data_IF_929596174941
#
_entry.id   IF_929596174941
#
_cell.length_a   1.000
_cell.length_b   1.000
_cell.length_c   1.000
_cell.angle_alpha   90.00
_cell.angle_beta   90.00
_cell.angle_gamma   90.00
#
_symmetry.space_group_name_H-M   'P 1'
#
loop_
_entity.id
_entity.type
_entity.pdbx_description
1 polymer ?
#
# COMPACT_ATOMS: atom_id res chain seq x y z
N UNK A 1 -17.24 -19.12 10.57
CA UNK A 1 -17.48 -18.66 9.16
C UNK A 1 -16.32 -18.51 8.68
N UNK A 2 -15.17 -18.45 9.02
CA UNK A 2 -13.82 -18.47 7.99
C UNK A 2 -13.81 -20.39 7.43
N UNK A 3 -13.83 -21.28 7.57
CA UNK A 3 -13.78 -22.72 7.22
C UNK A 3 -14.91 -22.25 6.11
N UNK A 4 -16.29 -22.02 6.18
CA UNK A 4 -16.83 -21.74 5.07
C UNK A 4 -17.05 -20.61 3.56
N UNK A 5 -16.13 -19.58 4.53
CA UNK A 5 -15.04 -19.20 3.52
C UNK A 5 -14.35 -19.73 2.63
N UNK A 6 -13.95 -19.93 3.00
CA UNK A 6 -12.56 -20.88 2.47
C UNK A 6 -12.54 -21.80 1.28
N UNK A 7 -14.06 -22.39 2.18
CA UNK A 7 -14.44 -23.43 1.06
C UNK A 7 -15.26 -22.89 0.13
N UNK A 8 -15.60 -21.45 0.34
CA UNK A 8 -16.38 -20.84 -1.08
C UNK A 8 -15.00 -20.40 -1.96
N UNK A 9 -13.86 -19.75 -1.18
CA UNK A 9 -12.66 -19.41 -2.58
C UNK A 9 -12.19 -20.45 -3.00
N UNK A 10 -11.88 -21.63 -2.12
CA UNK A 10 -11.00 -22.58 -3.02
C UNK A 10 -12.14 -23.45 -4.37
N UNK A 11 -13.67 -23.44 -3.96
CA UNK A 11 -14.58 -23.66 -5.47
C UNK A 11 -14.39 -22.08 -6.10
N UNK A 12 -14.31 -21.13 -5.99
CA UNK A 12 -13.82 -20.03 -7.32
C UNK A 12 -12.58 -20.14 -7.76
N UNK A 13 -11.13 -20.64 -7.18
CA UNK A 13 -10.50 -20.92 -7.91
C UNK A 13 -10.04 -22.37 -8.45
N UNK A 14 -10.63 -23.35 -7.97
CA UNK A 14 -11.15 -24.87 -8.88
C UNK A 14 -11.67 -24.11 -10.49
N UNK A 15 -12.66 -23.79 -9.97
CA UNK A 15 -13.89 -23.46 -11.02
C UNK A 15 -12.85 -22.37 -12.37
N UNK A 16 -12.21 -21.12 -12.06
CA UNK A 16 -11.10 -20.07 -12.43
C UNK A 16 -9.86 -21.14 -13.51
N UNK A 17 -9.60 -21.86 -12.42
CA UNK A 17 -8.42 -23.32 -13.11
C UNK A 17 -8.84 -23.78 -13.85
N UNK A 18 -10.36 -24.38 -14.30
CA UNK A 18 -10.39 -24.85 -15.52
C UNK A 18 -11.03 -24.19 -16.39
N UNK A 19 -11.57 -22.77 -16.22
CA UNK A 19 -11.67 -21.93 -17.11
C UNK A 19 -10.72 -21.34 -17.70
N UNK A 20 -9.36 -21.14 -17.43
CA UNK A 20 -8.26 -20.48 -17.88
C UNK A 20 -7.51 -21.56 -18.65
N UNK A 21 -7.81 -23.07 -18.78
CA UNK A 21 -7.25 -23.85 -19.76
C UNK A 21 -7.44 -24.10 -21.07
N UNK A 22 -9.03 -23.42 -21.33
CA UNK A 22 -9.74 -23.47 -22.06
C UNK A 22 -9.66 -21.68 -22.85
N UNK A 23 -9.46 -20.91 -22.02
CA UNK A 23 -9.40 -18.97 -22.52
C UNK A 23 -8.53 -18.82 -23.43
N UNK A 24 -8.45 -18.50 -24.54
CA UNK A 24 -7.11 -17.55 -25.68
C UNK A 24 -7.24 -16.37 -25.02
N UNK A 25 -6.03 -15.99 -25.56
CA UNK A 25 -5.47 -14.35 -25.00
C UNK A 25 -6.63 -13.26 -25.01
N UNK A 26 -7.51 -13.30 -25.87
CA UNK A 26 -8.89 -12.45 -26.01
C UNK A 26 -9.37 -12.47 -25.16
N UNK A 27 -9.95 -13.55 -24.94
CA UNK A 27 -10.94 -14.37 -23.67
C UNK A 27 -10.43 -13.76 -22.18
N UNK A 28 -9.56 -13.96 -22.18
CA UNK A 28 -8.58 -13.76 -21.13
C UNK A 28 -8.68 -12.35 -20.53
N UNK A 29 -8.07 -11.36 -21.23
CA UNK A 29 -8.00 -9.94 -21.28
C UNK A 29 -9.36 -9.02 -20.83
N UNK A 30 -10.02 -9.86 -21.37
CA UNK A 30 -11.42 -9.54 -21.41
C UNK A 30 -12.31 -10.20 -20.17
N UNK A 31 -11.71 -10.97 -19.50
CA UNK A 31 -12.26 -11.84 -18.35
C UNK A 31 -13.25 -10.70 -17.22
N UNK A 32 -14.24 -11.36 -16.97
CA UNK A 32 -14.84 -10.92 -16.05
C UNK A 32 -14.28 -10.30 -14.94
N UNK A 33 -13.37 -10.75 -14.36
CA UNK A 33 -12.49 -10.31 -12.83
C UNK A 33 -11.67 -9.14 -13.26
N UNK A 34 -11.59 -8.49 -14.10
CA UNK A 34 -10.90 -7.79 -14.58
C UNK A 34 -11.43 -6.26 -14.48
N UNK A 35 -12.63 -6.32 -14.45
CA UNK A 35 -13.60 -5.48 -14.47
C UNK A 35 -14.40 -5.13 -12.76
N UNK A 36 -14.85 -4.02 -12.12
CA UNK A 36 -16.20 -4.26 -11.65
C UNK A 36 -17.54 -5.08 -12.00
N UNK A 37 -18.31 -5.37 -10.79
CA UNK A 37 -17.90 -5.26 -9.66
C UNK A 37 -16.71 -6.49 -9.48
N UNK A 38 -16.41 -7.61 -9.86
CA UNK A 38 -15.97 -8.73 -9.88
C UNK A 38 -14.46 -8.26 -9.57
N UNK A 39 -13.69 -7.52 -9.96
CA UNK A 39 -12.22 -7.25 -9.17
C UNK A 39 -12.33 -6.86 -8.14
N UNK A 40 -13.25 -5.77 -7.34
CA UNK A 40 -13.49 -5.19 -5.64
C UNK A 40 -13.35 -6.96 -4.61
N UNK A 41 -13.98 -7.85 -5.36
CA UNK A 41 -13.76 -8.76 -4.07
C UNK A 41 -13.42 -9.93 -4.30
N UNK A 42 -12.09 -9.87 -5.84
CA UNK A 42 -11.72 -10.83 -6.35
C UNK A 42 -10.00 -10.87 -5.63
N UNK A 43 -10.15 -12.27 -4.60
CA UNK A 43 -8.92 -12.43 -3.91
C UNK A 43 -7.39 -12.97 -4.81
N UNK A 44 -6.21 -12.38 -4.12
CA UNK A 44 -5.04 -12.82 -4.80
C UNK A 44 -4.81 -14.59 -5.48
N UNK A 45 -5.06 -14.91 -4.88
CA UNK A 45 -5.19 -16.30 -5.16
C UNK A 45 -6.15 -16.24 -6.40
N UNK A 46 -7.40 -15.87 -6.60
CA UNK A 46 -7.79 -15.98 -7.95
C UNK A 46 -7.50 -15.19 -8.89
N UNK A 47 -6.93 -14.04 -9.03
CA UNK A 47 -5.67 -13.29 -9.93
C UNK A 47 -4.35 -14.30 -10.28
N UNK A 48 -4.15 -15.04 -9.31
CA UNK A 48 -3.05 -15.59 -9.57
C UNK A 48 -2.28 -17.20 -10.34
N UNK A 49 -4.35 -17.83 -10.30
CA UNK A 49 -4.21 -18.31 -11.43
C UNK A 49 -4.11 -18.28 -12.93
N UNK A 50 -4.25 -16.85 -13.34
CA UNK A 50 -3.30 -16.71 -14.77
C UNK A 50 -2.14 -16.00 -14.37
N UNK A 51 -1.91 -15.36 -13.29
CA UNK A 51 -0.42 -14.68 -12.79
C UNK A 51 0.58 -14.66 -11.87
N UNK A 52 0.48 -15.70 -11.83
CA UNK A 52 1.41 -16.68 -11.15
C UNK A 52 3.21 -16.26 -11.28
N UNK A 53 3.14 -15.73 -12.57
CA UNK A 53 4.53 -15.56 -13.35
C UNK A 53 5.08 -14.12 -12.40
N UNK A 54 4.10 -13.71 -12.05
CA UNK A 54 4.90 -11.84 -11.25
C UNK A 54 5.24 -12.14 -10.02
N UNK A 55 5.40 -13.81 -9.52
CA UNK A 55 5.45 -13.81 -7.84
C UNK A 55 7.05 -14.58 -8.31
N UNK A 56 7.20 -15.63 -9.20
CA UNK A 56 8.23 -16.26 -9.90
C UNK A 56 9.35 -15.71 -10.24
N UNK A 57 8.72 -14.80 -10.86
CA UNK A 57 10.09 -14.06 -12.01
C UNK A 57 11.21 -13.54 -11.24
N UNK A 58 12.42 -13.90 -10.89
CA UNK A 58 13.59 -12.92 -10.62
C UNK A 58 13.86 -12.42 -11.41
N UNK A 59 14.82 -11.20 -10.57
CA UNK A 59 15.76 -10.33 -11.24
C UNK A 59 17.31 -11.43 -11.96
N UNK A 60 17.68 -10.83 -13.22
CA UNK A 60 18.88 -11.33 -14.03
C UNK A 60 19.89 -11.22 -12.42
N UNK A 61 20.68 -12.27 -12.40
CA UNK A 61 21.85 -12.68 -11.87
C UNK A 61 22.69 -11.56 -12.18
N UNK A 62 22.78 -11.47 -13.46
CA UNK A 62 23.83 -10.40 -14.46
C UNK A 62 22.76 -9.44 -15.79
N UNK A 63 22.83 -7.93 -15.69
CA UNK A 63 22.11 -7.88 -16.33
C UNK A 63 23.04 -7.81 -17.76
N UNK A 64 22.43 -7.16 -19.12
CA UNK A 64 23.02 -7.03 -19.78
C UNK A 64 24.11 -6.45 -20.32
N UNK A 65 24.34 -5.30 -19.35
CA UNK A 65 25.86 -4.55 -19.35
C UNK A 65 26.69 -5.07 -18.69
N UNK A 66 26.65 -6.05 -17.65
CA UNK A 66 27.84 -6.95 -17.22
C UNK A 66 27.88 -6.61 -15.67
N UNK A 67 26.91 -6.10 -15.35
CA UNK A 67 26.38 -5.46 -13.37
C UNK A 67 25.95 -6.42 -12.91
N UNK A 68 26.84 -6.87 -11.40
CA UNK A 68 26.36 -8.22 -11.24
C UNK A 68 24.95 -7.51 -10.07
N UNK A 69 23.98 -8.28 -10.27
CA UNK A 69 22.83 -7.90 -9.46
C UNK A 69 23.16 -7.86 -7.75
N UNK A 70 24.05 -8.83 -7.09
CA UNK A 70 24.54 -8.46 -5.75
C UNK A 70 25.27 -7.31 -5.34
N UNK A 71 26.08 -6.83 -6.21
CA UNK A 71 26.87 -5.81 -6.41
C UNK A 71 26.19 -4.44 -6.44
N UNK A 72 24.95 -4.52 -6.96
CA UNK A 72 23.69 -3.18 -6.78
C UNK A 72 22.73 -3.30 -5.66
N UNK A 73 22.75 -2.10 -4.91
CA UNK A 73 22.27 -1.71 -3.85
C UNK A 73 20.87 -1.22 -4.56
N UNK A 74 19.78 -1.20 -4.57
CA UNK A 74 18.63 -0.34 -4.39
C UNK A 74 18.51 0.46 -3.84
N UNK A 75 18.27 1.50 -3.93
CA UNK A 75 17.83 2.86 -3.26
C UNK A 75 17.18 2.62 -1.60
N UNK A 76 16.05 1.58 -1.73
CA UNK A 76 15.30 0.96 -0.33
C UNK A 76 15.84 -0.16 0.36
N UNK A 77 16.74 -0.48 -0.22
CA UNK A 77 18.23 -1.08 0.77
C UNK A 77 18.92 -0.81 1.37
N UNK A 78 18.94 0.26 2.16
CA UNK A 78 19.48 0.67 2.70
C UNK A 78 18.49 0.76 4.32
N UNK A 79 18.01 0.38 4.64
CA UNK A 79 17.18 -0.18 5.58
C UNK A 79 17.24 -1.54 6.15
N UNK A 80 17.85 -1.71 7.23
CA UNK A 80 17.69 -3.84 7.95
C UNK A 80 16.68 -4.33 7.50
N UNK A 81 15.36 -3.63 7.07
CA UNK A 81 14.22 -4.58 6.83
C UNK A 81 14.15 -5.15 5.56
N UNK A 82 15.20 -4.45 4.86
CA UNK A 82 15.07 -5.11 3.10
C UNK A 82 16.62 -5.94 2.75
N UNK A 83 17.26 -6.02 3.37
CA UNK A 83 18.62 -6.65 3.72
C UNK A 83 18.31 -8.41 2.26
N UNK A 84 19.09 -8.63 1.78
CA UNK A 84 19.00 -9.44 0.94
C UNK A 84 19.04 -9.85 -0.42
N UNK A 85 18.65 -10.35 -1.25
CA UNK A 85 18.92 -10.29 -2.54
C UNK A 85 17.67 -9.16 -3.17
N UNK A 86 18.53 -9.50 -4.39
CA UNK A 86 17.29 -8.44 -5.32
C UNK A 86 15.71 -9.22 -5.86
N UNK A 87 15.04 -8.76 -5.43
CA UNK A 87 13.32 -9.48 -5.42
C UNK A 87 12.51 -8.21 -6.67
N UNK A 88 11.68 -8.82 -7.42
CA UNK A 88 10.79 -8.45 -7.79
C UNK A 88 9.58 -7.40 -7.26
N UNK A 89 9.13 -5.95 -8.20
CA UNK A 89 8.31 -5.27 -7.38
C UNK A 89 7.33 -6.24 -6.32
N UNK A 90 6.48 -6.97 -6.87
CA UNK A 90 5.40 -7.98 -6.69
C UNK A 90 5.47 -8.65 -5.37
N UNK A 91 6.95 -9.68 -5.39
CA UNK A 91 7.46 -10.11 -4.13
C UNK A 91 7.32 -9.53 -3.36
N UNK A 92 8.26 -7.97 -3.78
CA UNK A 92 8.37 -6.78 -1.86
C UNK A 92 7.32 -6.66 -1.37
N UNK A 93 6.07 -6.49 -2.21
CA UNK A 93 4.83 -6.28 -1.85
C UNK A 93 4.06 -7.44 -1.22
N UNK A 94 4.15 -8.34 -1.50
CA UNK A 94 3.18 -9.76 -1.08
C UNK A 94 3.67 -11.05 -0.22
N UNK A 95 5.17 -11.17 -1.48
CA UNK A 95 6.08 -12.54 -0.50
C UNK A 95 6.88 -12.05 0.37
N UNK A 96 7.85 -10.92 0.70
CA UNK A 96 8.82 -10.82 1.45
C UNK A 96 8.30 -10.76 3.31
N UNK A 97 9.48 -11.25 3.90
CA UNK A 97 8.93 -11.88 5.17
C UNK A 97 8.13 -10.50 5.97
N UNK A 98 8.58 -9.32 4.96
CA UNK A 98 8.86 -8.20 6.22
C UNK A 98 7.18 -7.79 5.82
N UNK A 99 6.95 -7.91 4.04
CA UNK A 99 5.57 -7.56 3.41
C UNK A 99 4.43 -8.85 4.45
N UNK A 100 4.53 -9.58 4.70
CA UNK A 100 3.55 -10.44 5.34
C UNK A 100 3.57 -10.15 6.84
N UNK A 101 4.77 -9.56 7.58
CA UNK A 101 4.40 -9.06 8.86
C UNK A 101 3.29 -8.32 9.00
N UNK A 102 3.55 -6.73 8.12
CA UNK A 102 3.18 -5.60 8.38
C UNK A 102 2.16 -5.29 7.17
N UNK A 103 1.86 -5.87 6.29
CA UNK A 103 0.84 -5.68 5.14
C UNK A 103 -0.23 -6.71 5.13
N UNK A 104 -1.17 -6.08 4.93
CA UNK A 104 -2.39 -7.07 4.48
C UNK A 104 -3.15 -6.70 2.66
N UNK A 105 -1.79 -6.67 1.83
CA UNK A 105 -1.91 -6.64 0.55
C UNK A 105 -2.90 -8.05 -0.31
N UNK A 106 -3.77 -7.56 -1.06
CA UNK A 106 -4.54 -8.32 -1.67
C UNK A 106 -4.04 -7.37 -3.21
N UNK A 107 -4.18 -8.19 -4.59
CA UNK A 107 -4.28 -8.18 -5.60
C UNK A 107 -4.91 -6.65 -6.20
N UNK A 108 -6.16 -6.46 -5.91
CA UNK A 108 -7.12 -5.89 -6.34
C UNK A 108 -6.91 -4.19 -4.98
N UNK A 109 -5.65 -4.25 -3.96
CA UNK A 109 -5.49 -2.92 -3.20
C UNK A 109 -5.02 -2.06 -4.72
N UNK A 110 -3.90 -2.77 -5.36
CA UNK A 110 -3.12 -1.89 -6.06
C UNK A 110 -3.99 -1.86 -8.09
N UNK A 111 -5.00 -2.79 -7.86
CA UNK A 111 -5.38 -3.32 -9.38
C UNK A 111 -6.62 -3.19 -9.37
N UNK A 112 -7.50 -1.93 -9.52
CA UNK A 112 -8.96 -1.60 -9.19
C UNK A 112 -9.88 -2.14 -10.38
N UNK A 113 -9.23 -2.37 -11.33
CA UNK A 113 -9.97 -2.80 -12.73
C UNK A 113 -9.89 -1.61 -13.79
N UNK A 114 -9.91 -2.05 -15.11
CA UNK A 114 -10.18 -1.51 -15.90
C UNK A 114 -11.47 -0.71 -16.26
N UNK A 115 -11.47 -0.21 -16.77
CA UNK A 115 -13.16 0.48 -17.29
C UNK A 115 -12.70 -0.23 -19.30
N UNK A 116 -12.82 -0.50 -20.08
CA UNK A 116 -12.47 -0.48 -21.01
C UNK A 116 -13.15 0.57 -22.25
N UNK A 117 -13.99 1.32 -21.61
CA UNK A 117 -14.31 2.56 -22.14
C UNK A 117 -13.35 3.54 -22.04
N UNK A 118 -12.73 3.55 -20.89
CA UNK A 118 -11.44 4.63 -20.65
C UNK A 118 -10.24 4.94 -21.21
N UNK A 119 -10.04 3.93 -22.31
CA UNK A 119 -8.62 3.66 -23.01
C UNK A 119 -8.26 5.18 -23.54
N UNK A 120 -9.31 5.95 -23.43
CA UNK A 120 -8.94 7.69 -24.20
C UNK A 120 -9.60 8.45 -23.23
N UNK A 121 -8.96 9.54 -22.79
CA UNK A 121 -9.66 10.67 -22.20
C UNK A 121 -10.79 11.26 -22.67
N UNK A 122 -11.15 10.94 -24.33
CA UNK A 122 -12.04 11.91 -24.81
C UNK A 122 -13.30 10.88 -25.07
N UNK A 123 -12.96 9.53 -24.13
CA UNK A 123 -14.80 8.86 -24.39
C UNK A 123 -15.56 8.74 -22.86
N UNK A 124 -15.33 9.48 -22.35
CA UNK A 124 -16.49 9.73 -21.13
C UNK A 124 -18.24 10.41 -21.64
N UNK A 125 -18.91 9.62 -21.61
CA UNK A 125 -20.28 9.84 -22.24
C UNK A 125 -20.92 11.32 -21.28
N UNK A 126 -21.14 11.84 -21.81
CA UNK A 126 -21.77 13.29 -21.75
C UNK A 126 -20.75 14.51 -21.47
N UNK A 127 -19.58 14.08 -21.20
CA UNK A 127 -18.49 14.99 -21.37
C UNK A 127 -18.31 15.96 -22.96
N UNK A 128 -18.08 17.37 -22.84
CA UNK A 128 -17.42 17.90 -23.93
C UNK A 128 -16.20 17.54 -24.30
N UNK A 129 -15.57 17.25 -26.00
CA UNK A 129 -14.64 16.89 -25.99
C UNK A 129 -13.60 17.65 -25.92
N UNK A 130 -12.52 17.36 -25.66
CA UNK A 130 -11.16 18.27 -25.44
C UNK A 130 -11.14 19.11 -23.95
N UNK A 131 -12.52 18.49 -23.13
CA UNK A 131 -12.22 18.80 -22.20
C UNK A 131 -11.48 18.33 -21.03
N UNK A 132 -10.93 18.61 -19.79
CA UNK A 132 -10.21 18.16 -18.36
C UNK A 132 -11.06 18.52 -17.23
N UNK A 133 -11.22 18.09 -16.45
CA UNK A 133 -11.55 18.61 -14.91
C UNK A 133 -10.00 18.65 -14.51
N UNK A 134 -9.53 20.02 -13.88
CA UNK A 134 -8.18 19.89 -13.52
C UNK A 134 -8.66 19.49 -12.02
N UNK A 135 -9.83 19.55 -10.87
CA UNK A 135 -9.34 19.05 -9.59
C UNK A 135 -9.70 17.08 -10.11
N UNK A 136 -10.81 16.45 -10.57
CA UNK A 136 -10.74 15.33 -10.54
C UNK A 136 -10.24 14.86 -11.84
N UNK A 137 -9.38 14.26 -11.96
CA UNK A 137 -8.92 13.33 -13.19
C UNK A 137 -9.90 12.53 -13.62
N UNK A 138 -10.79 12.82 -15.05
CA UNK A 138 -11.89 11.94 -15.44
C UNK A 138 -10.76 10.59 -15.91
N UNK A 139 -9.70 10.38 -15.84
CA UNK A 139 -8.98 8.93 -16.76
C UNK A 139 -7.64 8.95 -15.37
N UNK A 140 -7.57 7.52 -15.96
CA UNK A 140 -6.10 7.40 -14.93
C UNK A 140 -5.28 6.51 -16.43
N UNK A 141 -4.82 7.70 -17.05
CA UNK A 141 -3.86 7.29 -18.20
C UNK A 141 -2.51 6.39 -18.05
N UNK A 142 -2.66 5.02 -18.28
CA UNK A 142 -1.74 3.94 -18.14
C UNK A 142 -2.05 2.89 -16.49
N UNK A 143 -2.35 1.63 -16.98
CA UNK A 143 -2.17 0.57 -16.91
C UNK A 143 -2.73 0.58 -14.97
N UNK A 144 -4.54 0.19 -14.92
CA UNK A 144 -5.01 -0.82 -14.20
C UNK A 144 -4.94 -0.33 -12.18
N UNK A 145 -3.78 0.85 -12.39
CA UNK A 145 -3.47 1.29 -10.60
C UNK A 145 -3.53 2.70 -11.09
N UNK A 146 -4.25 3.33 -9.85
CA UNK A 146 -4.02 4.86 -9.20
C UNK A 146 -2.56 5.26 -8.48
N UNK A 147 -1.48 5.61 -8.60
CA UNK A 147 -0.54 5.63 -8.25
C UNK A 147 -0.86 6.32 -6.64
N UNK A 148 -1.21 7.85 -7.16
CA UNK A 148 -2.03 8.33 -6.18
C UNK A 148 -2.80 7.80 -5.10
N UNK A 149 -3.45 6.74 -5.26
CA UNK A 149 -4.65 6.49 -5.07
C UNK A 149 -4.48 4.97 -4.08
N UNK A 150 -3.08 4.85 -3.99
CA UNK A 150 -2.37 3.01 -3.69
C UNK A 150 -1.27 3.22 -3.52
N UNK A 151 -0.30 4.06 -4.15
CA UNK A 151 1.12 4.34 -3.94
C UNK A 151 1.40 5.08 -2.96
N UNK A 152 0.54 5.92 -3.15
CA UNK A 152 1.22 7.34 -1.92
C UNK A 152 0.99 6.87 -0.45
N UNK A 153 -0.41 6.19 -0.39
CA UNK A 153 -0.73 5.54 1.01
C UNK A 153 0.48 5.10 1.71
N UNK A 154 1.69 4.66 1.01
CA UNK A 154 2.68 4.46 1.94
C UNK A 154 3.74 4.81 1.16
N UNK A 155 4.05 5.54 0.28
CA UNK A 155 5.23 6.10 -0.22
C UNK A 155 5.16 7.67 -0.47
N UNK A 156 4.46 8.06 0.09
CA UNK A 156 4.32 9.45 0.28
C UNK A 156 5.12 10.24 0.91
N UNK A 157 6.04 11.38 0.75
CA UNK A 157 6.54 12.38 1.70
C UNK A 157 6.02 12.29 3.20
N UNK A 158 6.66 12.67 3.77
CA UNK A 158 6.56 12.12 5.39
C UNK A 158 6.08 13.49 5.79
N UNK A 159 4.93 13.63 5.95
CA UNK A 159 3.83 15.67 6.32
C UNK A 159 4.70 16.31 7.00
N UNK A 160 4.62 17.51 7.13
CA UNK A 160 5.74 18.67 8.35
C UNK A 160 5.85 17.97 9.95
N UNK A 161 6.65 17.14 9.76
CA UNK A 161 7.63 16.67 10.62
C UNK A 161 7.51 17.89 12.43
N UNK A 162 7.57 18.72 12.10
CA UNK A 162 7.87 19.67 12.75
C UNK A 162 6.21 20.42 13.42
N UNK A 163 6.10 20.52 12.11
CA UNK A 163 4.44 21.19 12.79
C UNK A 163 3.65 20.20 13.62
N UNK A 164 3.48 18.80 12.78
CA UNK A 164 2.35 17.48 13.18
C UNK A 164 3.48 16.79 14.77
N UNK A 165 4.15 16.70 14.67
CA UNK A 165 4.94 15.79 15.94
C UNK A 165 5.46 16.76 16.73
N UNK A 166 5.34 18.49 16.83
CA UNK A 166 6.80 18.95 17.20
C UNK A 166 8.19 19.19 17.84
N UNK A 167 8.45 18.17 16.03
CA UNK A 167 10.01 17.56 16.56
C UNK A 167 10.61 19.04 16.09
N UNK A 168 12.10 19.05 16.21
CA UNK A 168 12.98 20.39 15.84
C UNK A 168 13.69 20.13 14.77
N UNK A 169 13.05 19.17 13.48
CA UNK A 169 14.13 18.58 12.58
C UNK A 169 13.30 17.51 11.78
N UNK A 170 13.87 16.85 10.65
CA UNK A 170 13.53 15.87 10.14
C UNK A 170 14.14 14.56 10.54
N UNK A 171 13.36 13.61 10.94
CA UNK A 171 13.08 12.81 11.70
C UNK A 171 14.51 12.09 12.15
N UNK A 172 14.92 11.50 10.11
CA UNK A 172 15.91 11.14 10.10
C UNK A 172 17.27 11.30 10.52
N UNK A 173 16.93 13.11 11.16
CA UNK A 173 18.17 13.71 11.65
C UNK A 173 18.11 12.90 13.17
N UNK A 174 16.89 13.80 13.54
CA UNK A 174 16.82 13.63 14.87
C UNK A 174 16.99 12.02 15.69
N UNK A 175 16.14 11.27 14.76
CA UNK A 175 15.97 10.09 15.67
C UNK A 175 16.86 9.79 16.46
N UNK A 176 18.08 9.66 16.73
CA UNK A 176 19.47 9.55 17.42
C UNK A 176 19.20 9.73 18.27
N UNK A 177 18.76 11.07 18.68
CA UNK A 177 18.60 11.65 19.86
C UNK A 177 17.68 11.32 21.00
N UNK A 178 17.07 10.06 20.56
CA UNK A 178 15.73 9.74 21.41
C UNK A 178 15.66 8.00 20.78
N UNK A 179 17.15 7.55 20.62
CA UNK A 179 16.83 6.01 20.39
C UNK A 179 18.14 5.76 21.16
N UNK A 180 18.69 4.71 21.89
CA UNK A 180 19.52 4.00 22.92
C UNK A 180 19.20 2.32 22.64
N UNK A 181 19.89 1.89 23.62
CA UNK A 181 20.25 0.11 23.19
C UNK A 181 18.65 -0.35 23.92
N UNK A 182 18.24 1.06 25.08
CA UNK A 182 17.06 0.30 25.78
C UNK A 182 15.65 1.20 25.09
N UNK A 183 15.44 1.59 24.45
CA UNK A 183 14.90 2.54 23.53
C UNK A 183 15.54 2.43 22.18
N UNK A 184 15.35 1.38 21.58
CA UNK A 184 15.40 0.97 20.07
C UNK A 184 14.88 2.20 19.04
N UNK A 185 13.55 2.35 19.33
CA UNK A 185 12.47 2.91 18.48
C UNK A 185 12.11 4.27 19.26
N UNK A 186 12.79 5.17 18.78
CA UNK A 186 12.51 6.72 19.64
C UNK A 186 10.96 6.97 19.33
N UNK A 187 10.02 6.69 17.87
CA UNK A 187 9.01 6.85 17.80
C UNK A 187 7.95 6.48 18.62
N UNK A 188 8.40 5.17 19.79
CA UNK A 188 7.78 4.73 20.85
C UNK A 188 7.43 5.54 22.07
N UNK A 189 8.69 6.97 22.45
CA UNK A 189 8.38 7.77 23.24
C UNK A 189 7.25 8.51 23.12
N UNK A 190 6.32 8.65 21.81
CA UNK A 190 5.48 9.18 21.84
C UNK A 190 4.37 8.58 21.69
N UNK A 191 4.42 7.32 21.01
CA UNK A 191 3.33 6.48 20.57
C UNK A 191 3.31 5.17 21.09
N UNK A 192 3.83 5.27 22.28
CA UNK A 192 3.75 4.00 23.17
C UNK A 192 2.41 4.00 23.68
N UNK A 193 2.48 5.11 24.54
CA UNK A 193 1.01 5.41 25.13
C UNK A 193 0.32 7.13 25.82
N UNK A 194 1.41 8.07 24.98
CA UNK A 194 1.02 8.94 24.85
C UNK A 194 -0.14 9.79 23.69
N UNK A 195 0.39 9.00 22.38
CA UNK A 195 -0.55 9.91 21.37
C UNK A 195 -0.61 9.16 20.07
N UNK A 196 -2.20 8.60 19.59
CA UNK A 196 -2.34 7.69 18.98
C UNK A 196 -1.74 6.64 19.07
N UNK A 197 -2.35 6.00 19.92
CA UNK A 197 -2.05 4.69 20.93
C UNK A 197 -2.99 3.53 19.89
N UNK A 198 -4.01 3.63 19.09
CA UNK A 198 -4.43 2.89 18.25
C UNK A 198 -4.09 3.24 17.01
N UNK A 199 -3.41 2.43 15.92
CA UNK A 199 -2.96 3.31 14.68
C UNK A 199 -3.60 2.08 13.70
N UNK A 200 -2.76 1.99 12.30
CA UNK A 200 -2.83 1.51 11.23
C UNK A 200 -4.30 0.54 10.92
N UNK A 201 -5.17 1.44 11.57
CA UNK A 201 -6.75 0.45 11.29
C UNK A 201 -7.17 0.47 10.17
N UNK A 202 -6.73 0.15 9.10
CA UNK A 202 -6.87 -0.18 7.65
C UNK A 202 -7.07 -1.43 7.06
N UNK A 203 -7.77 -2.23 6.33
CA UNK A 203 -8.18 -3.00 5.42
C UNK A 203 -6.59 -4.13 5.00
N UNK A 204 -5.96 -3.04 4.69
CA UNK A 204 -4.60 -3.20 3.81
C UNK A 204 -3.34 -3.61 4.50
N UNK A 205 -3.49 -3.39 5.80
CA UNK A 205 -2.26 -3.20 6.75
C UNK A 205 -2.22 -4.43 7.89
N UNK A 206 -1.11 -4.75 8.75
CA UNK A 206 -1.08 -5.67 9.15
C UNK A 206 -1.40 -4.91 11.18
N UNK A 207 -1.87 -4.04 11.83
CA UNK A 207 -1.75 -3.41 13.09
C UNK A 207 -1.14 -3.65 14.01
N UNK A 208 -1.09 -5.80 14.33
CA UNK A 208 -0.48 -5.96 15.33
C UNK A 208 0.87 -6.39 15.22
N UNK A 209 1.56 -6.61 13.85
CA UNK A 209 3.20 -7.17 13.09
C UNK A 209 3.27 -5.88 12.73
N UNK A 210 2.93 -4.80 12.48
CA UNK A 210 3.54 -3.50 12.74
C UNK A 210 4.16 -2.96 14.09
N UNK A 211 3.34 -3.15 15.58
CA UNK A 211 3.74 -2.70 16.63
C UNK A 211 4.41 -3.85 17.12
N UNK A 212 4.62 -4.90 16.72
CA UNK A 212 5.46 -5.91 17.26
C UNK A 212 6.95 -5.13 16.46
N UNK A 213 6.87 -5.20 15.05
CA UNK A 213 8.16 -4.78 14.27
C UNK A 213 8.33 -3.93 14.99
N UNK A 214 7.37 -2.90 15.77
CA UNK A 214 8.43 -1.40 15.85
C UNK A 214 9.26 -1.50 17.03
N UNK A 215 9.10 -2.80 18.24
CA UNK A 215 9.62 -3.09 19.05
C UNK A 215 11.11 -3.13 18.65
N UNK A 216 11.34 -3.74 17.79
CA UNK A 216 12.70 -4.36 17.07
C UNK A 216 13.48 -2.90 16.94
N UNK A 217 12.91 -1.54 16.44
CA UNK A 217 13.47 -0.96 16.03
C UNK A 217 12.78 0.72 15.31
N UNK A 218 13.21 2.03 15.01
CA UNK A 218 12.46 2.69 14.52
C UNK A 218 12.05 2.42 12.96
N UNK A 219 13.43 1.33 11.94
CA UNK A 219 13.15 1.44 10.56
C UNK A 219 11.72 1.29 10.43
N UNK A 220 11.42 0.37 11.01
CA UNK A 220 9.70 -0.34 10.84
C UNK A 220 9.17 1.22 10.23
N UNK A 221 9.24 2.03 11.34
CA UNK A 221 7.81 3.12 11.37
C UNK A 221 8.40 4.26 10.10
N UNK A 222 9.72 4.79 10.21
CA UNK A 222 10.78 5.55 9.48
C UNK A 222 10.78 5.35 8.01
N UNK A 223 10.49 3.99 7.24
CA UNK A 223 10.42 3.22 6.37
C UNK A 223 8.74 2.89 5.94
N UNK A 224 7.89 3.48 6.87
CA UNK A 224 6.62 3.51 6.23
C UNK A 224 6.28 5.07 6.14
N UNK A 225 6.89 5.85 7.04
CA UNK A 225 6.38 7.47 7.07
C UNK A 225 7.66 8.40 7.11
N UNK A 226 8.51 8.22 6.04
CA UNK A 226 9.24 8.96 5.33
C UNK A 226 10.70 8.58 4.54
N UNK A 227 11.11 7.53 5.32
CA UNK A 227 12.14 6.68 4.41
C UNK A 227 12.15 5.98 2.98
N UNK A 228 10.60 5.89 2.61
CA UNK A 228 10.41 5.13 1.30
C UNK A 228 9.64 6.51 0.49
N UNK A 229 9.89 7.18 1.00
CA UNK A 229 9.26 8.83 -0.26
C UNK A 229 9.36 8.61 -1.19
N UNK A 230 8.89 7.72 -2.21
CA UNK A 230 8.75 7.73 -3.56
C UNK A 230 8.50 8.92 -4.26
N UNK A 231 7.43 9.45 -3.95
CA UNK A 231 6.36 10.78 -4.48
C UNK A 231 7.03 11.94 -3.61
N UNK A 232 7.16 13.09 -4.10
CA UNK A 232 7.57 14.33 -3.40
C UNK A 232 5.95 14.81 -2.97
N UNK A 233 4.82 14.37 -3.03
CA UNK A 233 3.93 14.84 -2.43
C UNK A 233 3.43 14.10 -1.09
N UNK A 234 2.96 14.37 -0.25
CA UNK A 234 2.18 13.53 0.77
C UNK A 234 1.29 13.00 0.93
N UNK A 235 0.85 12.04 1.44
CA UNK A 235 -0.70 11.15 1.86
C UNK A 235 -0.94 12.15 2.67
N UNK A 236 -2.37 12.80 2.49
CA UNK A 236 -2.82 13.55 3.82
C UNK A 236 -3.60 12.47 4.73
N UNK A 237 -2.87 11.98 5.48
CA UNK A 237 -3.21 10.75 6.45
C UNK A 237 -4.84 11.61 7.16
N UNK A 238 -5.52 10.30 7.07
CA UNK A 238 -6.55 11.00 8.27
C UNK A 238 -6.51 11.05 9.44
N UNK A 239 -7.11 12.52 9.98
CA UNK A 239 -6.94 12.91 11.64
C UNK A 239 -7.91 12.16 12.06
N UNK A 240 -7.92 11.62 12.35
CA UNK A 240 -9.23 10.51 13.53
C UNK A 240 -9.73 11.28 14.82
N UNK A 241 -10.69 11.91 15.18
CA UNK A 241 -11.06 12.15 16.87
C UNK A 241 -10.18 10.83 17.96
N UNK A 242 -9.99 11.81 19.10
CA UNK A 242 -9.38 11.51 19.66
C UNK A 242 -9.90 12.06 21.16
N UNK A 243 -9.65 11.01 22.16
CA UNK A 243 -10.04 11.85 23.71
C UNK A 243 -9.33 12.77 23.65
N UNK A 244 -9.66 14.01 23.99
CA UNK A 244 -9.79 15.26 24.47
C UNK A 244 -8.68 15.88 23.59
N UNK A 245 -8.66 16.00 22.14
CA UNK A 245 -8.47 16.26 21.46
C UNK A 245 -8.87 17.64 21.41
N UNK A 246 -8.42 18.85 21.13
CA UNK A 246 -8.76 20.59 20.82
C UNK A 246 -9.57 20.76 19.85
N UNK A 247 -10.66 21.06 20.23
CA UNK A 247 -11.58 21.48 18.91
C UNK A 247 -11.28 22.61 17.96
N UNK A 248 -10.46 23.18 18.06
CA UNK A 248 -9.59 23.95 17.26
C UNK A 248 -8.45 22.74 16.52
N UNK A 249 -9.28 23.55 14.86
CA UNK A 249 -8.16 22.33 13.88
C UNK A 249 -7.01 23.35 13.43
N UNK A 250 -5.70 23.34 14.01
CA UNK A 250 -4.58 23.69 13.99
C UNK A 250 -4.47 24.05 12.00
N UNK A 251 -4.14 24.73 11.27
CA UNK A 251 -3.73 25.38 9.75
C UNK A 251 -3.44 23.85 9.23
N UNK A 252 -2.50 23.03 9.47
CA UNK A 252 -2.01 22.43 8.88
C UNK A 252 -2.84 20.89 8.43
N UNK A 253 -3.85 20.62 9.62
CA UNK A 253 -4.71 19.64 9.63
C UNK A 253 -6.10 20.11 8.90
N UNK A 254 -6.21 21.58 8.09
CA UNK A 254 -7.69 21.66 7.80
C UNK A 254 -8.54 20.90 6.54
N UNK A 255 -7.01 20.60 5.81
CA UNK A 255 -7.85 19.78 4.42
C UNK A 255 -7.54 18.35 4.38
N UNK A 256 -7.13 17.79 6.37
CA UNK A 256 -7.09 16.12 6.38
C UNK A 256 -8.21 15.82 6.40
N UNK A 257 -8.90 14.66 5.45
CA UNK A 257 -9.90 13.86 6.19
C UNK A 257 -9.54 13.25 7.75
N UNK A 258 -11.33 13.23 8.30
CA UNK A 258 -11.23 12.65 9.62
C UNK A 258 -11.48 11.57 10.03
N UNK A 259 -11.52 10.77 8.48
CA UNK A 259 -11.95 9.16 8.44
C UNK A 259 -11.26 8.76 7.57
N UNK A 260 -10.40 7.19 7.38
CA UNK A 260 -10.62 6.49 6.05
C UNK A 260 -11.24 6.50 5.30
N UNK A 261 -10.97 5.87 4.31
CA UNK A 261 -11.48 6.00 3.19
C UNK A 261 -12.99 4.43 3.29
N UNK A 262 -13.87 4.76 2.87
CA UNK A 262 -14.88 3.78 3.26
C UNK A 262 -14.74 2.13 2.89
N UNK A 263 -14.00 2.14 2.01
CA UNK A 263 -13.49 0.82 1.05
C UNK A 263 -11.99 0.18 2.06
N UNK A 264 -11.64 1.19 2.88
CA UNK A 264 -10.40 0.78 3.90
C UNK A 264 -10.17 0.53 4.87
N UNK A 265 -11.81 0.83 5.69
CA UNK A 265 -12.30 0.90 7.03
C UNK A 265 -12.54 -0.66 7.22
N UNK A 266 -11.70 -0.90 8.95
CA UNK A 266 -11.83 -2.37 9.18
C UNK A 266 -13.40 -2.22 9.57
N UNK A 267 -14.17 -3.12 9.02
CA UNK A 267 -15.71 -3.27 9.34
C UNK A 267 -15.90 -3.44 11.21
N UNK A 268 -17.31 -3.49 11.99
CA UNK A 268 -16.99 -3.35 13.40
C UNK A 268 -16.86 -4.51 13.83
N UNK A 269 -17.13 -5.35 13.10
CA UNK A 269 -16.51 -6.97 13.74
C UNK A 269 -14.99 -7.50 13.58
N UNK A 270 -14.04 -6.76 13.20
CA UNK A 270 -12.36 -6.12 13.44
C UNK A 270 -11.98 -5.63 14.02
N UNK A 271 -12.54 -4.84 14.52
CA UNK A 271 -12.26 -4.00 16.03
C UNK A 271 -12.36 -5.27 16.90
N UNK A 272 -11.45 -5.49 17.74
CA UNK A 272 -11.39 -6.11 19.16
C UNK A 272 -12.36 -5.80 19.77
#
# INVERSE_FOLDING_TARGET
MATKENAALAARIAALTDEARTLDHQRARYHPLHFSPAIETASSQECLVCHQEILERKPLEESPAGVKAIDTLAWYQTLDTYEGEQQTFHWRHIESPFAKQVMNLECNFCHKGNDPREESPDVVPGKAAFSADPVTPAFTNRKMVNPSETCLLCHGAMPDPENIMGLYGPWHEIRGDMEDEENPNGCLTCHAELFRTVRHQVTYLNPEGIEEAALAGSDTCYGCHGGRQWYRISYPYPRHPWPDMDPETPDWAKDRPTQSKEEYRLQPSAAK
#
